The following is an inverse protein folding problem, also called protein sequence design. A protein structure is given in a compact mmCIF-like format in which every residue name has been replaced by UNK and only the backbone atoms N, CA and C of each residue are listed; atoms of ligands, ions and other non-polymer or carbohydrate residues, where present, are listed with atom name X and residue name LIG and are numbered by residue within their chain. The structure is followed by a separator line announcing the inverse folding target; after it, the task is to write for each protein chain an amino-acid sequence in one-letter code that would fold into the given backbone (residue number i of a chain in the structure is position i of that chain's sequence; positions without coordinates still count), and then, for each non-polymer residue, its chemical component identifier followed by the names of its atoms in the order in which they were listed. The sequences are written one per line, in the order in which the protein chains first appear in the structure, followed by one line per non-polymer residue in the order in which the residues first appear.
data_IF_751498461878
#
_entry.id   IF_751498461878
#
_cell.length_a   1.000
_cell.length_b   1.000
_cell.length_c   1.000
_cell.angle_alpha   90.00
_cell.angle_beta   90.00
_cell.angle_gamma   90.00
#
_symmetry.space_group_name_H-M   'P 1'
#
loop_
_entity.id
_entity.type
_entity.pdbx_description
1 polymer ?
#
# COMPACT_ATOMS: atom_id res chain seq x y z
N UNK A 1 4.80 -22.76 -7.51
CA UNK A 1 4.55 -21.69 -6.49
C UNK A 1 3.09 -22.26 -5.70
N UNK A 2 3.34 -22.63 -4.62
CA UNK A 2 2.17 -23.51 -3.80
C UNK A 2 1.85 -21.63 -3.60
N UNK A 3 -0.13 -21.77 -3.19
CA UNK A 3 -0.32 -20.63 -2.88
C UNK A 3 -0.15 -20.22 -1.63
N UNK A 4 0.05 -19.23 -1.35
CA UNK A 4 0.18 -18.44 0.15
C UNK A 4 -1.17 -19.29 1.07
N UNK A 5 -2.15 -20.01 0.29
CA UNK A 5 -3.22 -20.41 1.22
C UNK A 5 -2.84 -21.66 1.90
N UNK A 6 -2.11 -22.39 1.35
CA UNK A 6 -1.74 -24.19 1.93
C UNK A 6 -0.91 -23.67 2.69
N UNK A 7 -0.42 -22.60 3.33
CA UNK A 7 0.66 -22.63 4.14
C UNK A 7 0.17 -21.85 6.28
N UNK A 8 -1.09 -21.25 6.06
CA UNK A 8 -1.77 -20.57 7.05
C UNK A 8 -2.35 -21.29 7.47
N UNK A 9 -3.00 -22.60 7.28
CA UNK A 9 -3.68 -23.54 8.36
C UNK A 9 -2.78 -24.52 9.14
N UNK A 10 -1.60 -24.06 8.94
CA UNK A 10 -0.46 -25.23 9.81
C UNK A 10 -0.85 -25.25 11.16
N UNK A 11 -0.93 -24.08 11.82
CA UNK A 11 -0.61 -23.31 14.06
C UNK A 11 -1.29 -22.66 14.25
N UNK A 12 -1.80 -23.04 15.10
CA UNK A 12 -2.45 -22.62 16.31
C UNK A 12 -2.79 -20.95 16.62
N UNK A 13 -3.07 -20.40 15.27
CA UNK A 13 -4.33 -18.89 14.88
C UNK A 13 -4.88 -19.53 13.89
N UNK A 14 -5.85 -19.93 13.95
CA UNK A 14 -7.23 -19.69 12.61
C UNK A 14 -7.13 -18.53 12.09
N UNK A 15 -6.34 -18.30 10.88
CA UNK A 15 -6.47 -17.42 10.02
C UNK A 15 -7.10 -17.45 9.21
N UNK A 16 -8.58 -16.79 8.48
CA UNK A 16 -8.64 -17.39 7.64
C UNK A 16 -8.40 -16.23 6.58
N UNK A 17 -8.15 -17.08 5.07
CA UNK A 17 -7.11 -16.52 4.19
C UNK A 17 -8.17 -16.37 2.77
N UNK A 18 -8.30 -15.08 2.30
CA UNK A 18 -9.02 -15.09 0.99
C UNK A 18 -7.72 -14.57 0.04
N UNK A 19 -7.50 -14.78 -1.34
CA UNK A 19 -6.68 -14.55 -1.78
C UNK A 19 -7.64 -13.76 -3.31
N UNK A 20 -7.05 -12.68 -3.37
CA UNK A 20 -7.34 -12.45 -5.03
C UNK A 20 -6.59 -12.10 -6.22
N UNK A 21 -6.05 -13.84 -6.41
CA UNK A 21 -5.20 -13.71 -7.61
C UNK A 21 -5.64 -12.99 -9.23
N UNK A 22 -5.13 -11.56 -8.87
CA UNK A 22 -5.70 -10.78 -9.94
C UNK A 22 -5.39 -11.33 -11.57
N UNK A 23 -4.84 -12.25 -11.82
CA UNK A 23 -4.54 -12.68 -13.13
C UNK A 23 -5.35 -13.79 -13.52
N UNK A 24 -5.88 -14.79 -12.30
CA UNK A 24 -6.08 -16.45 -12.40
C UNK A 24 -7.86 -15.62 -12.38
N UNK A 25 -8.05 -14.49 -11.77
CA UNK A 25 -9.49 -13.58 -11.78
C UNK A 25 -9.55 -12.88 -13.33
N UNK A 26 -8.28 -12.92 -14.00
CA UNK A 26 -8.75 -11.75 -15.37
C UNK A 26 -9.07 -10.41 -14.96
N UNK A 27 -8.61 -10.01 -13.76
CA UNK A 27 -9.31 -9.15 -13.57
C UNK A 27 -9.07 -7.51 -14.39
N UNK A 28 -9.82 -7.05 -14.39
CA UNK A 28 -10.13 -6.06 -15.72
C UNK A 28 -9.63 -4.55 -15.13
N UNK A 29 -8.16 -4.01 -15.37
CA UNK A 29 -7.34 -3.21 -14.43
C UNK A 29 -7.85 -1.58 -14.78
N UNK A 30 -8.81 -1.52 -15.73
CA UNK A 30 -8.88 -0.02 -16.18
C UNK A 30 -10.06 0.37 -15.69
N UNK A 31 -10.22 1.66 -14.99
CA UNK A 31 -11.08 1.84 -14.43
C UNK A 31 -11.82 2.51 -15.77
N UNK A 32 -13.54 2.30 -15.69
CA UNK A 32 -14.31 3.20 -16.96
C UNK A 32 -15.28 3.25 -16.13
N UNK A 33 -16.47 3.45 -17.36
CA UNK A 33 -17.26 3.71 -16.93
C UNK A 33 -18.44 2.45 -16.73
N UNK A 34 -18.14 1.87 -17.46
CA UNK A 34 -18.15 0.25 -17.59
C UNK A 34 -18.89 -0.16 -15.98
N UNK A 35 -17.87 0.43 -15.35
CA UNK A 35 -17.56 -0.24 -13.79
C UNK A 35 -18.52 0.65 -12.83
N UNK A 36 -19.61 1.34 -13.32
CA UNK A 36 -21.09 1.73 -12.95
C UNK A 36 -22.21 0.84 -13.59
N UNK A 37 -23.14 0.35 -13.07
CA UNK A 37 -23.94 -0.16 -13.34
C UNK A 37 -25.79 0.85 -13.33
N UNK A 38 -25.97 1.16 -14.61
CA UNK A 38 -27.68 2.12 -14.53
C UNK A 38 -27.00 3.08 -15.35
N UNK A 39 -27.47 4.00 -14.72
CA UNK A 39 -27.65 5.66 -15.04
C UNK A 39 -26.34 6.62 -14.66
N UNK A 40 -25.60 7.19 -15.43
CA UNK A 40 -24.71 8.06 -15.16
C UNK A 40 -25.60 9.26 -14.52
N UNK A 41 -24.92 9.93 -13.56
CA UNK A 41 -25.07 11.15 -13.50
C UNK A 41 -24.56 12.31 -14.47
N UNK A 42 -23.95 12.14 -15.35
CA UNK A 42 -23.53 12.99 -16.54
C UNK A 42 -22.86 12.70 -17.37
N UNK A 43 -23.36 11.55 -18.30
CA UNK A 43 -23.01 11.20 -19.20
C UNK A 43 -21.71 11.92 -20.51
N UNK A 44 -21.87 13.06 -20.67
CA UNK A 44 -21.57 14.09 -21.26
C UNK A 44 -20.12 14.61 -21.01
N UNK A 45 -19.92 14.83 -19.36
CA UNK A 45 -18.82 14.89 -18.90
C UNK A 45 -18.73 14.13 -17.91
N UNK A 46 -18.39 13.09 -18.12
CA UNK A 46 -18.09 11.79 -17.36
C UNK A 46 -16.60 11.88 -16.57
N UNK A 47 -17.18 11.87 -15.51
CA UNK A 47 -16.08 12.07 -14.18
C UNK A 47 -15.95 10.74 -13.02
N UNK A 48 -15.12 9.89 -13.20
CA UNK A 48 -15.20 8.62 -12.46
C UNK A 48 -14.95 8.47 -11.15
N UNK A 49 -14.09 9.83 -10.60
CA UNK A 49 -14.61 9.94 -9.53
C UNK A 49 -15.63 10.06 -8.40
N UNK A 50 -16.58 11.36 -9.28
CA UNK A 50 -17.84 11.41 -8.81
C UNK A 50 -19.00 10.38 -9.07
N UNK A 51 -18.73 9.77 -10.44
CA UNK A 51 -19.77 9.25 -10.50
C UNK A 51 -19.62 7.56 -9.84
N UNK A 52 -18.59 7.16 -9.34
CA UNK A 52 -18.02 5.43 -8.93
C UNK A 52 -18.59 6.32 -7.47
N UNK A 53 -18.28 7.21 -6.47
CA UNK A 53 -18.99 7.24 -5.43
C UNK A 53 -20.83 7.81 -5.37
N UNK A 54 -21.31 8.24 -6.52
CA UNK A 54 -22.49 8.06 -6.24
C UNK A 54 -23.07 6.63 -6.63
N UNK A 55 -22.23 6.00 -7.80
CA UNK A 55 -22.54 4.36 -7.96
C UNK A 55 -21.85 3.19 -6.45
N UNK A 56 -21.03 3.91 -5.53
CA UNK A 56 -21.17 2.91 -4.59
C UNK A 56 -21.73 3.43 -3.31
N UNK A 57 -22.29 4.69 -3.09
CA UNK A 57 -23.58 5.18 -2.26
C UNK A 57 -25.16 4.63 -2.82
N UNK A 58 -24.92 4.38 -3.81
CA UNK A 58 -26.24 3.86 -3.97
C UNK A 58 -26.31 2.40 -4.51
N UNK A 59 -25.23 1.55 -4.33
CA UNK A 59 -24.76 -0.10 -4.55
C UNK A 59 -25.38 -0.29 -6.41
N UNK A 60 -24.45 0.41 -6.68
CA UNK A 60 -24.36 0.50 -8.25
C UNK A 60 -23.04 0.02 -8.70
N UNK A 61 -21.68 -0.09 -8.03
CA UNK A 61 -21.00 -0.61 -8.81
C UNK A 61 -20.77 -1.81 -9.23
N UNK A 62 -19.80 -2.40 -10.35
CA UNK A 62 -19.92 -3.51 -11.09
C UNK A 62 -19.23 -4.79 -9.90
N UNK A 63 -20.00 -6.14 -10.10
CA UNK A 63 -19.66 -6.94 -9.44
C UNK A 63 -18.65 -7.23 -8.49
N UNK A 64 -17.72 -7.57 -9.48
CA UNK A 64 -16.44 -8.11 -9.15
C UNK A 64 -15.89 -6.64 -8.22
N UNK A 65 -15.86 -5.31 -8.13
CA UNK A 65 -15.63 -3.95 -7.27
C UNK A 65 -15.96 -4.55 -6.14
N UNK A 66 -17.50 -4.64 -6.21
CA UNK A 66 -18.14 -5.12 -4.66
C UNK A 66 -17.74 -6.16 -3.66
N UNK A 67 -17.22 -7.14 -5.01
CA UNK A 67 -16.41 -8.37 -4.41
C UNK A 67 -15.38 -8.18 -3.46
N UNK A 68 -14.57 -7.45 -4.35
CA UNK A 68 -12.85 -6.88 -4.00
C UNK A 68 -13.07 -5.81 -2.68
N UNK A 69 -13.69 -5.40 -2.53
CA UNK A 69 -14.47 -3.90 -1.43
C UNK A 69 -14.82 -5.07 -0.27
N UNK A 70 -15.75 -5.87 -0.22
CA UNK A 70 -16.11 -6.76 1.01
C UNK A 70 -15.05 -7.64 1.38
N UNK A 71 -13.69 -8.54 0.60
CA UNK A 71 -12.56 -8.63 1.02
C UNK A 71 -11.60 -7.81 1.85
N UNK A 72 -11.63 -6.47 1.28
CA UNK A 72 -10.48 -5.33 1.89
C UNK A 72 -11.28 -5.15 3.71
N UNK A 73 -13.33 -5.22 3.20
CA UNK A 73 -13.47 -5.21 4.51
C UNK A 73 -13.48 -6.05 5.27
N UNK A 74 -13.87 -7.17 5.47
CA UNK A 74 -13.57 -8.42 5.85
C UNK A 74 -12.20 -8.29 6.46
N UNK A 75 -11.00 -8.15 5.73
CA UNK A 75 -9.43 -7.98 6.09
C UNK A 75 -8.72 -7.31 7.34
N UNK A 76 -8.36 -8.07 8.38
CA UNK A 76 -7.54 -7.08 9.76
C UNK A 76 -5.97 -6.77 8.80
N UNK A 77 -5.58 -7.97 7.83
CA UNK A 77 -4.28 -7.08 7.25
C UNK A 77 -4.53 -7.77 5.80
N UNK A 78 -3.67 -6.71 4.96
CA UNK A 78 -3.72 -6.93 3.68
C UNK A 78 -1.95 -6.92 3.52
N UNK A 79 -2.14 -8.34 2.32
CA UNK A 79 -0.64 -8.57 2.19
C UNK A 79 -0.91 -8.57 0.31
N UNK A 80 -0.08 -7.48 -0.10
CA UNK A 80 -0.06 -7.10 -1.52
C UNK A 80 1.27 -7.71 -1.93
N UNK A 81 1.13 -9.20 -2.57
CA UNK A 81 2.58 -9.97 -3.06
C UNK A 81 2.29 -9.46 -4.52
N UNK A 82 3.97 -8.91 -5.52
CA UNK A 82 4.04 -8.99 -6.24
C UNK A 82 5.57 -8.83 -7.04
N UNK A 83 5.76 -8.65 -8.39
CA UNK A 83 7.26 -8.73 -8.96
C UNK A 83 7.04 -6.92 -9.00
N UNK A 84 8.18 -6.28 -8.72
CA UNK A 84 8.22 -5.35 -9.42
C UNK A 84 8.51 -4.83 -10.06
N UNK A 85 7.73 -3.61 -10.88
CA UNK A 85 7.78 -3.38 -12.43
C UNK A 85 7.76 -2.28 -12.22
N UNK A 86 8.76 -1.81 -12.89
CA UNK A 86 9.12 -0.15 -13.49
C UNK A 86 8.85 0.50 -12.08
N UNK A 87 9.99 0.13 -10.97
CA UNK A 87 9.87 0.74 -9.52
C UNK A 87 8.67 0.61 -9.64
N UNK A 88 7.43 0.08 -9.30
CA UNK A 88 6.22 0.04 -9.08
C UNK A 88 5.36 -0.82 -9.16
N UNK A 89 4.23 -0.99 -8.93
CA UNK A 89 3.62 -2.37 -8.65
C UNK A 89 2.96 -3.04 -10.23
N UNK A 90 2.67 -3.92 -10.55
CA UNK A 90 2.18 -4.17 -11.84
C UNK A 90 1.12 -3.58 -12.36
N UNK A 91 0.66 -3.00 -13.56
CA UNK A 91 -0.19 -2.57 -14.20
C UNK A 91 -1.73 -2.70 -13.55
N UNK A 92 -1.81 -4.86 -13.55
CA UNK A 92 -2.99 -5.50 -13.22
C UNK A 92 -3.43 -4.67 -11.50
N UNK A 93 -2.50 -4.65 -11.17
CA UNK A 93 -2.53 -4.25 -9.66
C UNK A 93 -2.69 -3.37 -8.90
N UNK A 94 -1.97 -2.36 -10.26
CA UNK A 94 -2.59 -0.34 -9.83
C UNK A 94 -3.87 -0.32 -10.49
N UNK A 95 -4.33 -1.29 -11.59
CA UNK A 95 -5.59 -1.23 -11.81
C UNK A 95 -6.86 -1.23 -10.84
N UNK A 96 -6.01 -2.61 -10.02
CA UNK A 96 -7.04 -2.71 -8.57
C UNK A 96 -7.08 -1.64 -8.06
N UNK A 97 -5.84 -1.23 -7.51
CA UNK A 97 -6.36 0.29 -6.84
C UNK A 97 -6.90 1.13 -7.38
N UNK A 98 -6.88 1.08 -8.41
CA UNK A 98 -7.67 2.19 -9.34
C UNK A 98 -9.35 1.86 -8.97
N UNK A 99 -9.93 0.61 -9.61
CA UNK A 99 -11.18 0.23 -8.93
C UNK A 99 -11.71 -0.01 -8.21
N UNK A 100 -11.11 -0.34 -6.74
CA UNK A 100 -11.15 -1.12 -6.04
C UNK A 100 -11.16 0.02 -5.05
N UNK A 101 -10.55 1.21 -5.06
CA UNK A 101 -10.24 2.11 -3.95
C UNK A 101 -10.48 3.51 -4.14
N UNK A 102 -12.34 3.41 -4.19
CA UNK A 102 -13.27 4.25 -4.44
C UNK A 102 -13.24 5.20 -3.45
N UNK A 103 -13.49 6.44 -3.91
CA UNK A 103 -13.93 7.15 -2.70
C UNK A 103 -15.33 6.67 -2.30
N UNK A 104 -15.66 7.18 -1.29
CA UNK A 104 -16.58 6.90 0.45
C UNK A 104 -15.97 5.34 0.69
N UNK A 105 -15.48 4.19 0.06
CA UNK A 105 -15.20 2.68 0.56
C UNK A 105 -13.85 3.28 0.91
N UNK A 106 -12.79 3.42 0.01
CA UNK A 106 -11.53 3.38 1.06
C UNK A 106 -10.40 4.77 1.41
N UNK A 107 -11.34 6.16 0.96
CA UNK A 107 -11.25 7.31 1.29
C UNK A 107 -11.82 8.44 1.22
N UNK A 108 -12.15 9.57 2.02
CA UNK A 108 -12.91 10.46 2.00
C UNK A 108 -12.29 12.19 1.88
N UNK A 109 -12.36 13.11 1.52
CA UNK A 109 -11.83 14.38 1.31
C UNK A 109 -11.41 14.73 3.25
N UNK A 110 -12.42 14.23 3.71
CA UNK A 110 -12.11 14.38 5.46
C UNK A 110 -11.85 13.42 5.89
N UNK A 111 -11.46 12.37 5.65
CA UNK A 111 -10.81 11.42 6.73
C UNK A 111 -9.71 10.62 5.47
N UNK A 112 -8.57 11.19 5.79
CA UNK A 112 -7.21 11.05 5.30
C UNK A 112 -6.34 10.72 6.32
N UNK A 113 -5.46 9.78 5.73
CA UNK A 113 -3.92 9.69 6.23
C UNK A 113 -4.58 8.77 8.22
N UNK A 114 -4.24 8.55 9.07
CA UNK A 114 -4.23 8.50 10.54
C UNK A 114 -5.87 8.55 10.98
N UNK A 115 -6.70 9.28 9.80
CA UNK A 115 -7.87 9.47 9.89
C UNK A 115 -8.86 8.66 8.98
N UNK A 116 -8.34 7.92 8.56
CA UNK A 116 -8.62 7.15 7.13
C UNK A 116 -9.25 6.11 7.34
N UNK A 117 -9.88 5.56 6.36
CA UNK A 117 -11.01 4.17 6.30
C UNK A 117 -10.80 3.15 7.01
N UNK A 118 -9.89 3.01 6.44
CA UNK A 118 -9.01 1.36 6.96
C UNK A 118 -7.72 1.55 7.98
N UNK A 119 -8.27 2.78 9.41
CA UNK A 119 -7.13 3.22 10.04
C UNK A 119 -6.77 1.69 10.98
N UNK A 120 -7.75 1.02 11.32
CA UNK A 120 -7.47 -0.31 12.05
C UNK A 120 -7.09 -1.60 11.47
N UNK A 121 -6.70 -1.39 10.43
CA UNK A 121 -6.38 -2.16 9.64
C UNK A 121 -5.18 -2.27 9.10
N UNK A 122 -4.04 -3.25 8.97
CA UNK A 122 -2.85 -3.27 8.66
C UNK A 122 -2.86 -3.56 7.05
N UNK A 123 -1.74 -3.55 6.57
CA UNK A 123 -1.16 -3.36 5.66
C UNK A 123 0.29 -4.20 5.21
N UNK A 124 1.16 -4.63 3.95
CA UNK A 124 2.18 -4.83 3.98
C UNK A 124 2.59 -5.05 1.79
N UNK A 125 3.53 -4.51 1.50
CA UNK A 125 3.92 -4.69 0.62
C UNK A 125 5.16 -6.02 0.35
N UNK A 126 4.92 -7.22 -0.10
CA UNK A 126 5.77 -8.16 -0.53
C UNK A 126 6.14 -8.29 -1.66
N UNK A 127 7.37 -8.30 -2.02
CA UNK A 127 7.60 -7.70 -3.42
C UNK A 127 9.01 -8.72 -3.51
N UNK A 128 9.01 -9.21 -5.20
CA UNK A 128 10.31 -9.75 -5.60
C UNK A 128 10.82 -8.41 -6.53
N UNK A 129 12.05 -8.80 -6.38
CA UNK A 129 13.00 -7.93 -7.68
C UNK A 129 14.17 -8.53 -8.51
N UNK A 130 13.95 -8.22 -9.61
CA UNK A 130 15.24 -8.58 -10.46
C UNK A 130 16.71 -7.82 -10.01
N UNK A 131 16.87 -6.68 -9.68
CA UNK A 131 18.08 -5.81 -8.92
C UNK A 131 18.33 -6.96 -7.88
N UNK A 132 20.07 -6.20 -7.50
CA UNK A 132 20.31 -6.42 -5.99
C UNK A 132 19.86 -5.72 -5.12
N UNK A 133 20.30 -5.80 -4.02
CA UNK A 133 19.95 -4.97 -2.34
C UNK A 133 20.88 -3.50 -2.86
N UNK A 134 22.06 -3.68 -2.79
CA UNK A 134 22.91 -3.10 -3.34
C UNK A 134 22.79 -2.23 -4.37
N UNK A 135 22.10 -2.36 -5.24
CA UNK A 135 21.84 -1.45 -6.18
C UNK A 135 20.59 -0.45 -5.98
N UNK A 136 19.87 -0.60 -4.81
CA UNK A 136 18.81 0.44 -4.80
C UNK A 136 18.62 0.85 -2.70
N UNK A 137 20.23 0.86 -2.84
CA UNK A 137 21.08 1.57 -1.27
C UNK A 137 21.28 3.07 -2.08
N UNK A 138 21.17 3.97 -1.03
CA UNK A 138 21.62 5.31 -1.54
C UNK A 138 22.45 5.93 -2.45
N UNK A 139 23.73 4.83 -2.46
CA UNK A 139 24.62 4.83 -3.39
C UNK A 139 24.19 3.88 -4.66
N UNK A 140 23.70 3.25 -4.70
CA UNK A 140 23.16 2.33 -5.57
C UNK A 140 22.88 2.70 -6.68
N UNK A 141 22.66 2.29 -8.10
CA UNK A 141 22.45 2.67 -9.67
C UNK A 141 21.04 3.11 -9.92
N UNK A 142 20.14 2.26 -9.14
CA UNK A 142 18.81 2.57 -9.05
C UNK A 142 18.28 3.63 -7.88
N UNK A 143 19.37 3.81 -6.79
CA UNK A 143 19.05 5.12 -6.13
C UNK A 143 18.18 4.12 -4.90
N UNK A 144 17.88 5.33 -3.77
CA UNK A 144 17.24 4.94 -2.84
C UNK A 144 16.07 4.03 -2.96
N UNK A 145 15.41 3.01 -2.53
CA UNK A 145 14.34 2.19 -2.38
C UNK A 145 13.54 2.72 -1.81
N UNK A 146 13.89 3.67 -0.82
CA UNK A 146 12.62 4.01 0.38
C UNK A 146 11.97 5.20 -0.53
N UNK A 147 13.16 5.78 -1.52
CA UNK A 147 11.49 6.96 -2.72
C UNK A 147 11.04 6.21 -3.35
N UNK A 148 11.32 5.17 -4.31
CA UNK A 148 10.52 4.31 -4.64
C UNK A 148 9.06 3.68 -4.19
N UNK A 149 9.54 3.51 -3.03
CA UNK A 149 8.12 2.77 -1.74
C UNK A 149 6.98 3.73 -1.64
N UNK A 150 7.34 4.98 -1.43
CA UNK A 150 6.79 6.37 -0.66
C UNK A 150 5.46 6.31 -1.46
N UNK A 151 5.09 6.55 -3.10
CA UNK A 151 4.15 6.50 -3.38
C UNK A 151 3.06 5.56 -3.14
N UNK A 152 3.54 4.15 -2.83
CA UNK A 152 2.91 3.16 -2.60
C UNK A 152 1.94 3.01 -1.30
N UNK A 153 2.95 3.13 0.08
CA UNK A 153 3.30 3.02 1.13
C UNK A 153 2.27 4.53 1.98
N UNK A 154 3.33 5.29 0.98
CA UNK A 154 2.57 6.79 1.85
C UNK A 154 0.87 7.32 1.43
N UNK A 155 1.19 7.12 -0.09
CA UNK A 155 0.39 7.71 -1.29
C UNK A 155 -0.85 6.77 -1.61
N UNK A 156 -0.81 5.41 -1.47
CA UNK A 156 -2.26 4.53 -1.44
C UNK A 156 -2.34 4.17 0.23
N UNK A 157 -1.74 3.31 0.72
CA UNK A 157 -1.93 2.60 1.99
C UNK A 157 -2.46 3.49 2.87
N UNK A 158 -1.22 4.37 3.52
CA UNK A 158 -1.56 5.02 4.53
C UNK A 158 -2.46 6.11 4.43
N UNK A 159 -2.76 7.23 2.67
CA UNK A 159 -3.46 7.87 2.53
C UNK A 159 -5.07 6.93 2.73
N UNK A 160 -5.15 6.22 2.36
CA UNK A 160 -6.60 5.21 2.82
C UNK A 160 -7.12 4.80 4.10
N UNK A 161 -5.71 5.02 5.06
CA UNK A 161 -5.59 4.58 6.53
C UNK A 161 -5.18 3.35 7.31
N UNK A 162 -4.34 2.59 6.51
CA UNK A 162 -3.72 1.85 6.85
C UNK A 162 -2.63 1.79 7.86
N UNK A 163 -2.45 0.88 8.65
CA UNK A 163 -1.06 0.71 9.49
C UNK A 163 -0.04 -0.31 8.62
N UNK A 164 0.76 0.23 7.87
CA UNK A 164 2.02 -0.11 7.71
C UNK A 164 3.05 -0.95 7.91
N UNK A 165 2.67 -1.91 7.60
CA UNK A 165 4.06 -2.76 8.18
C UNK A 165 5.58 -2.49 6.96
N UNK A 166 6.02 -2.69 7.54
CA UNK A 166 7.60 -3.06 7.04
C UNK A 166 7.68 -3.82 6.01
N UNK A 167 8.51 -3.37 4.83
CA UNK A 167 7.90 -4.20 3.44
C UNK A 167 8.51 -5.64 3.43
N UNK A 168 8.36 -6.87 2.92
CA UNK A 168 9.34 -7.68 2.69
C UNK A 168 9.63 -8.04 1.63
N UNK A 169 10.92 -7.28 1.12
CA UNK A 169 11.27 -7.46 -0.03
C UNK A 169 12.44 -9.08 -0.39
N UNK A 170 11.93 -9.52 -1.39
CA UNK A 170 12.92 -10.69 -1.60
C UNK A 170 13.94 -10.55 -3.15
N UNK A 171 15.28 -10.26 -2.64
CA UNK A 171 16.09 -9.41 -3.88
C UNK A 171 16.71 -10.40 -4.70
N UNK A 172 16.39 -9.98 -6.21
CA UNK A 172 17.49 -10.74 -7.20
C UNK A 172 16.94 -12.47 -7.07
N UNK A 173 15.68 -12.57 -7.29
CA UNK A 173 15.10 -13.95 -7.30
C UNK A 173 15.62 -14.63 -8.05
N UNK A 174 15.90 -14.10 -8.99
CA UNK A 174 16.33 -15.02 -10.56
C UNK A 174 17.61 -15.34 -10.55
N UNK A 175 18.78 -14.61 -9.40
CA UNK A 175 20.56 -14.63 -9.66
C UNK A 175 20.53 -15.12 -8.23
N UNK A 176 19.58 -16.30 -7.37
CA UNK A 176 20.09 -17.12 -6.14
C UNK A 176 19.58 -18.43 -6.35
N UNK A 177 20.16 -19.35 -5.25
CA UNK A 177 20.02 -20.65 -5.59
C UNK A 177 18.88 -21.27 -4.96
N UNK A 178 18.26 -22.30 -5.27
CA UNK A 178 17.20 -22.74 -5.28
C UNK A 178 17.37 -22.79 -3.22
N UNK A 179 17.91 -23.19 -2.62
CA UNK A 179 18.91 -23.06 -1.38
C UNK A 179 18.10 -21.78 -1.03
N UNK A 180 18.60 -20.59 -1.39
CA UNK A 180 18.86 -19.25 -0.77
C UNK A 180 17.21 -19.05 -1.24
N UNK A 181 16.54 -19.35 -2.14
CA UNK A 181 14.96 -19.37 -2.78
C UNK A 181 14.10 -20.28 -0.98
N UNK A 182 14.30 -21.02 -1.12
CA UNK A 182 13.62 -21.91 0.02
C UNK A 182 14.07 -21.31 1.52
N UNK A 183 15.21 -20.81 1.57
CA UNK A 183 15.41 -19.97 2.87
C UNK A 183 14.54 -18.78 2.83
N UNK A 184 14.29 -18.30 1.96
CA UNK A 184 13.24 -17.07 1.67
C UNK A 184 12.17 -17.20 2.08
N UNK A 185 11.61 -18.54 1.37
CA UNK A 185 10.15 -18.86 1.94
C UNK A 185 9.88 -19.09 3.38
N UNK A 186 10.88 -19.37 3.73
CA UNK A 186 11.36 -20.07 5.07
C UNK A 186 10.93 -18.87 5.91
N UNK A 187 11.83 -18.04 6.04
CA UNK A 187 12.09 -16.78 6.67
C UNK A 187 10.62 -15.81 6.49
N UNK A 188 10.14 -15.76 5.49
CA UNK A 188 8.74 -15.19 5.38
C UNK A 188 7.53 -15.78 6.09
N UNK A 189 7.60 -17.20 5.92
CA UNK A 189 6.51 -18.30 6.76
C UNK A 189 6.90 -17.52 8.09
N UNK A 190 8.19 -17.59 8.93
CA UNK A 190 8.50 -17.56 10.06
C UNK A 190 8.29 -15.97 10.41
N UNK A 191 8.23 -15.37 9.99
CA UNK A 191 7.52 -13.80 9.94
C UNK A 191 6.10 -13.46 10.07
N UNK A 192 5.62 -14.49 9.23
CA UNK A 192 3.94 -14.23 9.26
C UNK A 192 3.34 -14.84 10.61
N UNK A 193 3.97 -15.28 11.43
CA UNK A 193 3.74 -16.18 12.48
C UNK A 193 2.99 -14.90 13.67
N UNK A 194 3.87 -13.84 13.62
CA UNK A 194 4.47 -12.51 14.44
C UNK A 194 3.72 -11.09 13.71
N UNK A 195 3.47 -11.34 12.38
CA UNK A 195 3.54 -10.27 11.45
C UNK A 195 2.35 -9.18 12.47
N UNK A 196 1.49 -9.37 12.85
CA UNK A 196 0.51 -8.39 13.41
C UNK A 196 0.66 -7.91 14.53
N UNK A 197 1.64 -8.09 14.94
CA UNK A 197 2.64 -7.25 16.39
C UNK A 197 3.91 -6.73 15.84
N UNK A 198 4.21 -6.69 15.23
CA UNK A 198 5.69 -6.06 14.47
C UNK A 198 5.11 -4.42 14.97
N UNK A 199 6.23 -3.51 14.80
CA UNK A 199 5.87 -2.02 14.71
C UNK A 199 5.72 -1.72 13.49
N UNK A 200 5.00 -0.87 13.39
CA UNK A 200 4.84 -0.07 12.41
C UNK A 200 5.65 0.95 11.63
N UNK A 201 5.65 1.07 10.10
CA UNK A 201 6.48 2.48 9.22
C UNK A 201 5.80 3.70 9.74
N UNK A 202 6.89 4.93 10.45
CA UNK A 202 6.08 5.97 10.52
C UNK A 202 6.20 6.84 9.32
N UNK A 203 5.27 7.57 9.36
CA UNK A 203 4.57 8.66 8.54
C UNK A 203 4.09 9.95 9.26
N UNK A 204 4.61 11.24 8.68
CA UNK A 204 4.14 12.43 8.99
C UNK A 204 2.83 12.38 10.12
N UNK A 205 2.24 12.89 10.98
CA UNK A 205 1.38 12.63 11.89
C UNK A 205 0.30 13.83 10.86
N UNK A 206 -0.86 13.40 11.12
CA UNK A 206 -2.07 13.80 10.23
C UNK A 206 -1.78 15.89 11.08
N UNK A 207 -1.99 15.52 12.31
CA UNK A 207 -2.23 16.66 13.16
C UNK A 207 -0.69 17.76 12.79
N UNK A 208 0.39 17.22 12.31
CA UNK A 208 1.52 18.20 12.26
C UNK A 208 1.32 19.07 10.99
N UNK A 209 0.00 18.90 10.08
CA UNK A 209 -0.37 19.80 8.61
C UNK A 209 -1.45 20.94 9.55
N UNK A 210 -1.70 21.88 8.74
CA UNK A 210 -2.69 22.60 8.48
C UNK A 210 -3.93 22.71 7.51
N UNK A 211 -5.05 22.34 7.62
CA UNK A 211 -5.79 21.84 7.06
C UNK A 211 -6.40 23.12 6.36
N UNK A 212 -6.70 24.48 7.10
CA UNK A 212 -6.95 25.65 6.36
C UNK A 212 -6.56 26.57 5.79
N UNK A 213 -4.55 26.35 6.24
CA UNK A 213 -4.12 26.98 5.36
C UNK A 213 -2.84 26.01 4.04
N UNK A 214 -3.95 25.36 3.68
CA UNK A 214 -3.12 24.77 2.28
C UNK A 214 -2.93 23.61 2.56
N UNK A 215 -3.33 22.78 3.45
CA UNK A 215 -2.39 21.64 4.05
C UNK A 215 -1.08 21.26 3.95
N UNK A 216 -0.25 23.01 4.34
CA UNK A 216 0.78 22.71 4.68
C UNK A 216 1.52 21.72 6.01
N UNK A 217 2.74 21.72 6.60
CA UNK A 217 3.40 21.51 7.51
C UNK A 217 3.04 23.03 8.38
N UNK A 218 2.69 22.38 9.88
CA UNK A 218 2.65 23.86 10.81
C UNK A 218 3.46 24.35 11.00
N UNK A 219 3.67 25.75 11.13
CA UNK A 219 4.92 26.46 11.28
C UNK A 219 5.74 26.17 12.74
N UNK A 220 4.94 25.90 13.55
CA UNK A 220 5.82 25.16 15.08
C UNK A 220 6.33 23.39 14.18
N UNK A 221 5.96 23.05 13.65
CA UNK A 221 6.72 21.12 13.14
C UNK A 221 7.89 21.93 12.20
N UNK A 222 7.87 22.92 11.40
CA UNK A 222 8.73 23.18 10.95
C UNK A 222 9.92 23.75 11.90
N UNK A 223 9.78 24.40 12.57
CA UNK A 223 10.43 25.44 13.59
C UNK A 223 11.62 24.21 14.43
N UNK A 224 10.61 22.93 14.96
CA UNK A 224 11.30 22.05 15.43
C UNK A 224 12.29 21.38 14.38
N UNK A 225 11.87 21.23 13.18
CA UNK A 225 13.24 20.28 12.57
C UNK A 225 14.04 21.42 12.12
N UNK A 226 14.05 22.70 12.77
CA UNK A 226 14.88 23.24 12.10
C UNK A 226 16.63 22.64 12.86
N UNK A 227 16.71 22.11 14.18
CA UNK A 227 17.39 21.80 15.19
C UNK A 227 17.75 19.95 14.53
N UNK A 228 16.67 19.35 13.71
CA UNK A 228 17.28 18.03 13.48
C UNK A 228 17.73 17.66 12.47
N UNK A 229 19.19 16.92 12.53
CA UNK A 229 19.63 16.09 11.06
C UNK A 229 18.57 16.15 10.34
N UNK A 230 17.54 14.90 9.99
CA UNK A 230 16.66 14.57 9.06
C UNK A 230 15.57 15.19 9.34
N UNK A 231 14.96 15.01 7.90
CA UNK A 231 13.70 15.31 7.74
C UNK A 231 12.43 14.81 8.76
N UNK A 232 11.21 14.87 8.35
CA UNK A 232 10.09 13.67 9.03
C UNK A 232 10.09 12.38 8.51
N UNK A 233 10.29 12.33 7.36
CA UNK A 233 10.07 11.43 6.45
C UNK A 233 10.46 10.94 5.05
N UNK A 234 10.38 10.20 4.00
CA UNK A 234 11.06 10.29 2.69
C UNK A 234 10.33 11.33 1.88
N UNK A 235 8.77 11.65 2.13
CA UNK A 235 8.06 12.77 1.47
C UNK A 235 8.03 14.03 2.41
N UNK A 236 8.16 14.00 3.74
CA UNK A 236 8.24 15.14 4.47
C UNK A 236 9.82 15.70 4.90
N UNK A 237 10.79 15.43 3.86
CA UNK A 237 12.37 15.50 3.83
C UNK A 237 12.47 17.10 4.40
N UNK A 238 11.51 18.46 3.64
CA UNK A 238 11.90 19.90 4.06
C UNK A 238 12.84 20.32 3.52
N UNK A 239 13.76 19.54 2.62
CA UNK A 239 15.15 20.15 1.94
C UNK A 239 16.17 19.61 3.06
N UNK A 240 15.79 18.38 3.97
CA UNK A 240 17.06 17.80 5.06
C UNK A 240 17.41 16.42 4.38
N UNK A 241 18.16 16.07 4.60
CA UNK A 241 18.48 14.50 4.09
C UNK A 241 17.30 13.63 4.97
N UNK A 242 17.28 12.20 4.40
CA UNK A 242 16.05 11.43 4.08
C UNK A 242 16.48 10.97 6.07
N UNK A 243 15.43 10.32 6.48
CA UNK A 243 15.56 9.66 7.51
C UNK A 243 16.48 8.75 7.01
N UNK A 244 17.01 7.63 7.01
CA UNK A 244 17.38 6.55 7.11
C UNK A 244 16.37 5.27 7.25
N UNK A 245 15.89 4.09 6.42
CA UNK A 245 15.14 3.46 6.27
C UNK A 245 13.87 3.95 6.71
N UNK A 246 13.21 5.02 6.65
CA UNK A 246 11.85 5.41 6.76
C UNK A 246 10.76 4.05 6.28
N UNK A 247 11.21 4.08 5.21
CA UNK A 247 10.13 3.21 4.24
C UNK A 247 10.65 1.54 3.97
N UNK A 248 11.44 1.48 4.99
CA UNK A 248 12.12 0.27 5.18
C UNK A 248 11.80 -0.93 6.72
N UNK A 249 12.16 0.27 7.72
CA UNK A 249 12.29 -0.24 8.75
C UNK A 249 11.32 0.73 9.83
N UNK A 250 10.57 0.14 10.80
CA UNK A 250 10.24 1.17 11.74
C UNK A 250 10.97 1.52 12.80
N UNK A 251 10.83 2.77 13.01
CA UNK A 251 11.65 3.40 13.95
C UNK A 251 11.93 2.69 15.83
N UNK A 252 12.71 2.64 16.58
CA UNK A 252 13.08 2.12 17.40
C UNK A 252 12.59 2.62 18.28
#
# INVERSE_FOLDING_TARGET
MKSLTSFLNGGLFYCNVVVSDLYAMKFKASATAEDITGTLKNPQNFQYGEESLLAWQEGRLSADIVEEQQKVKEAELVVFQFPMYWFTVPAILKGWFDRVFTQGFAYTPEKMYTEGIFKDKKAILSFTTGSYESMCCPDGINGDINIALWPLQNGILHYCGFQVLAPQIFWAVEHVTEEARQNMLEGWQKRLEGLLQEKLLTFAPFTSFDVGAGFKLKKEVQDSLATCEFGLTVGHHVGKPLPPDNQLKATV
#
